data_IF_391585329330
#
_entry.id   IF_391585329330
#
_cell.length_a   1.000
_cell.length_b   1.000
_cell.length_c   1.000
_cell.angle_alpha   90.00
_cell.angle_beta   90.00
_cell.angle_gamma   90.00
#
_symmetry.space_group_name_H-M   'P 1'
#
loop_
_entity.id
_entity.type
_entity.pdbx_description
1 polymer ?
#
# COMPACT_ATOMS: atom_id res chain seq x y z
N UNK A 1 1.61 -8.96 3.95
CA UNK A 1 0.61 -8.85 4.66
C UNK A 1 -0.68 -8.58 3.19
N UNK A 2 -1.87 -9.33 3.14
CA UNK A 2 -2.69 -8.95 2.33
C UNK A 2 -3.15 -7.52 2.15
N UNK A 3 -2.71 -6.86 3.44
CA UNK A 3 -3.35 -5.20 3.39
C UNK A 3 -2.57 -4.54 3.08
N UNK A 4 -1.01 -4.48 3.01
CA UNK A 4 0.21 -4.15 2.05
C UNK A 4 0.02 -4.24 0.62
N UNK A 5 -0.71 -5.29 0.02
CA UNK A 5 -0.92 -5.26 -1.46
C UNK A 5 -2.25 -4.55 -2.01
N UNK A 6 -3.05 -4.43 -0.83
CA UNK A 6 -4.30 -3.58 -1.48
C UNK A 6 -3.73 -2.19 -1.14
N UNK A 7 -2.79 -1.99 0.27
CA UNK A 7 -2.81 -0.81 0.07
C UNK A 7 -1.85 0.13 -0.61
N UNK A 8 -0.61 -0.57 -1.42
CA UNK A 8 0.42 -0.55 -2.55
C UNK A 8 -0.03 0.01 -3.74
N UNK A 9 -1.62 -0.62 -4.10
CA UNK A 9 -2.16 -0.55 -5.32
C UNK A 9 -2.72 1.12 -5.63
N UNK A 10 -2.44 1.80 -7.02
CA UNK A 10 -2.38 3.28 -7.23
C UNK A 10 -4.44 3.66 -7.23
N UNK A 11 -4.64 4.50 -7.02
CA UNK A 11 -5.94 4.77 -6.53
C UNK A 11 -6.11 6.35 -7.57
N UNK A 12 -6.64 6.56 -8.63
CA UNK A 12 -6.98 7.98 -9.25
C UNK A 12 -7.93 8.69 -8.35
N UNK A 13 -8.57 8.58 -7.44
CA UNK A 13 -9.03 9.82 -6.08
C UNK A 13 -8.03 10.08 -5.29
N UNK A 14 -6.63 9.64 -5.40
CA UNK A 14 -5.56 9.68 -4.61
C UNK A 14 -4.54 10.08 -5.39
N UNK A 15 -5.23 10.60 -6.49
CA UNK A 15 -4.00 11.29 -7.36
C UNK A 15 -2.66 10.40 -7.87
N UNK A 16 -3.52 9.28 -8.48
CA UNK A 16 -2.93 7.89 -8.99
C UNK A 16 -1.46 7.80 -7.72
N UNK A 17 -1.83 7.96 -6.48
CA UNK A 17 -1.10 7.55 -5.64
C UNK A 17 -1.48 6.37 -4.82
N UNK A 18 -0.56 5.30 -3.95
CA UNK A 18 -1.24 4.30 -3.54
C UNK A 18 -1.84 4.95 -1.90
N UNK A 19 -2.63 4.17 -1.07
CA UNK A 19 -2.60 4.36 -0.03
C UNK A 19 -1.58 4.83 0.94
N UNK A 20 -0.49 3.60 1.04
CA UNK A 20 0.77 4.06 1.93
C UNK A 20 1.49 4.74 1.57
N UNK A 21 1.63 5.62 0.12
CA UNK A 21 2.44 6.56 -0.96
C UNK A 21 1.52 7.42 -0.10
N UNK A 22 0.52 8.11 0.39
CA UNK A 22 -0.43 9.34 0.83
C UNK A 22 -0.24 8.99 2.32
N UNK A 23 0.06 8.05 2.93
CA UNK A 23 0.04 7.96 4.11
C UNK A 23 1.39 8.03 4.82
N UNK A 24 2.80 7.88 3.74
CA UNK A 24 3.95 8.34 4.16
C UNK A 24 4.15 9.76 3.89
N UNK A 25 3.53 10.45 2.93
CA UNK A 25 3.28 11.93 2.65
C UNK A 25 3.05 12.84 3.58
N UNK A 26 1.90 12.14 4.22
CA UNK A 26 1.04 12.97 5.71
C UNK A 26 1.61 12.50 6.88
N UNK A 27 2.35 11.55 7.28
CA UNK A 27 2.76 11.15 8.72
C UNK A 27 4.57 10.67 8.62
N UNK A 28 5.04 10.53 7.49
CA UNK A 28 6.39 10.16 7.32
C UNK A 28 6.72 8.75 7.55
N UNK A 29 8.23 8.29 6.75
CA UNK A 29 8.55 6.76 6.58
C UNK A 29 8.62 6.27 8.44
N UNK A 30 8.92 7.20 9.30
CA UNK A 30 9.18 6.39 10.85
C UNK A 30 8.14 5.54 10.92
N UNK A 31 6.51 6.37 11.41
CA UNK A 31 5.38 6.02 11.60
C UNK A 31 4.90 4.88 11.10
N UNK A 32 5.34 5.08 9.20
CA UNK A 32 4.61 3.89 8.22
C UNK A 32 5.73 2.60 8.61
N UNK A 33 6.69 2.55 8.82
CA UNK A 33 7.76 1.86 9.22
C UNK A 33 7.69 0.88 10.30
N UNK A 34 7.21 2.04 11.82
CA UNK A 34 6.46 1.48 13.56
C UNK A 34 4.99 0.45 13.01
N UNK A 35 4.66 1.08 12.21
CA UNK A 35 3.44 0.33 11.77
C UNK A 35 3.13 -0.71 10.44
N UNK A 36 4.47 -1.29 10.34
CA UNK A 36 4.75 -2.16 8.97
C UNK A 36 4.01 -2.34 8.05
N UNK A 37 3.99 -1.16 7.57
CA UNK A 37 3.57 -0.73 5.95
C UNK A 37 4.64 -0.68 5.04
N UNK A 38 4.22 -1.97 4.23
CA UNK A 38 5.56 -2.06 3.20
C UNK A 38 5.10 -2.21 1.53
N UNK A 39 5.45 -1.16 0.63
CA UNK A 39 4.88 -0.91 -0.27
C UNK A 39 5.30 -1.76 -0.97
N UNK A 40 4.39 -2.36 -2.14
CA UNK A 40 4.69 -3.71 -2.87
C UNK A 40 5.00 -2.98 -4.68
N UNK A 41 5.90 -3.11 -5.23
CA UNK A 41 6.24 -3.33 -6.62
C UNK A 41 4.74 -3.59 -7.47
N UNK A 42 4.24 -2.54 -8.02
CA UNK A 42 3.04 -2.92 -8.80
C UNK A 42 2.83 -4.51 -9.57
N UNK A 43 4.15 -4.93 -9.72
CA UNK A 43 3.95 -6.23 -10.46
C UNK A 43 3.61 -7.57 -10.13
N UNK A 44 4.16 -7.05 -8.29
CA UNK A 44 4.21 -8.10 -6.98
C UNK A 44 2.59 -7.71 -6.26
N UNK A 45 1.44 -6.81 -6.82
CA UNK A 45 0.68 -6.28 -6.35
C UNK A 45 -0.85 -7.75 -6.54
N UNK A 46 -0.73 -8.55 -5.90
CA UNK A 46 -1.81 -9.24 -6.41
C UNK A 46 -3.21 -8.77 -5.27
N UNK A 47 -4.08 -8.75 -6.13
CA UNK A 47 -5.68 -8.19 -5.86
C UNK A 47 -6.79 -9.53 -5.71
N UNK A 48 -6.56 -10.40 -6.43
CA UNK A 48 -7.31 -11.68 -6.55
C UNK A 48 -7.42 -12.14 -5.32
N UNK A 49 -8.85 -13.10 -5.33
CA UNK A 49 -9.38 -13.60 -3.83
C UNK A 49 -8.54 -14.67 -3.30
N UNK A 50 -7.19 -15.10 -4.34
CA UNK A 50 -6.34 -15.83 -3.56
C UNK A 50 -5.56 -15.76 -2.52
N UNK A 51 -5.57 -14.09 -2.20
CA UNK A 51 -4.96 -13.66 -0.82
C UNK A 51 -5.55 -13.66 0.48
N UNK A 52 -6.67 -14.12 0.28
CA UNK A 52 -7.97 -14.55 1.42
C UNK A 52 -7.94 -16.15 1.65
N UNK A 53 -7.07 -16.94 1.41
CA UNK A 53 -6.86 -18.00 1.36
C UNK A 53 -5.87 -18.51 2.66
#
# INVERSE_FOLDING_TARGET
MITNHVNSYPRPRLGEKSPIAVFKAIYGDELANKLGLVEIPAEEIILTPQLLK
#
